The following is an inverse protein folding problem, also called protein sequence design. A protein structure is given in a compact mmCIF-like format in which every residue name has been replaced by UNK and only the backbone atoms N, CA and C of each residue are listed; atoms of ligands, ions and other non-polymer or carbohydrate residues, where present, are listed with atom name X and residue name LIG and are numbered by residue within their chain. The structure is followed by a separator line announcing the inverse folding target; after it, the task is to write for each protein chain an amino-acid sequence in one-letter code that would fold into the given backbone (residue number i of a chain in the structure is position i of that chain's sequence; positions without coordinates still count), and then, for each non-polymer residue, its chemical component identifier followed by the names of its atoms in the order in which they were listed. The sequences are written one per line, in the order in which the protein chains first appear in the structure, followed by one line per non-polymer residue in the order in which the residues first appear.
data_IF_108546306254
#
_entry.id   IF_108546306254
#
_cell.length_a   1.000
_cell.length_b   1.000
_cell.length_c   1.000
_cell.angle_alpha   90.00
_cell.angle_beta   90.00
_cell.angle_gamma   90.00
#
_symmetry.space_group_name_H-M   'P 1'
#
loop_
_entity.id
_entity.type
_entity.pdbx_description
1 polymer ?
#
# COMPACT_ATOMS: atom_id res chain seq x y z
N UNK A 1 16.80 5.34 19.34
CA UNK A 1 16.70 4.39 17.67
C UNK A 1 15.52 4.53 17.17
N UNK A 2 14.74 5.84 16.35
CA UNK A 2 13.41 6.23 16.66
C UNK A 2 13.65 5.71 14.80
N UNK A 3 13.58 4.10 14.03
CA UNK A 3 13.82 3.91 12.70
C UNK A 3 12.87 4.06 12.14
N UNK A 4 12.24 5.48 11.39
CA UNK A 4 11.90 5.73 10.15
C UNK A 4 12.33 4.81 9.02
N UNK A 5 12.17 3.65 8.70
CA UNK A 5 12.72 3.03 7.67
C UNK A 5 11.72 3.05 6.38
N UNK A 6 12.39 4.19 5.71
CA UNK A 6 11.48 4.64 4.27
C UNK A 6 11.55 2.92 3.26
N UNK A 7 11.12 2.45 2.72
CA UNK A 7 11.09 1.45 2.18
C UNK A 7 10.98 1.82 0.48
N UNK A 8 11.90 1.65 -0.55
CA UNK A 8 11.53 1.69 -1.74
C UNK A 8 11.09 0.13 -2.84
N UNK A 9 10.45 -0.13 -3.25
CA UNK A 9 9.81 -1.08 -4.16
C UNK A 9 10.34 -0.90 -5.73
N UNK A 10 10.76 -1.29 -6.97
CA UNK A 10 11.08 -1.35 -8.08
C UNK A 10 10.51 -2.63 -8.73
N UNK A 11 9.17 -2.71 -9.30
CA UNK A 11 9.24 -3.56 -10.11
C UNK A 11 9.71 -3.35 -11.64
N UNK A 12 10.86 -4.52 -11.95
CA UNK A 12 11.38 -3.89 -13.38
C UNK A 12 10.43 -4.48 -14.55
N UNK A 13 9.41 -5.35 -14.43
CA UNK A 13 8.48 -5.65 -15.59
C UNK A 13 7.45 -5.12 -15.60
N UNK A 14 6.62 -4.13 -14.45
CA UNK A 14 5.61 -3.20 -14.54
C UNK A 14 6.34 -2.07 -14.32
N UNK A 15 7.55 -1.77 -13.86
CA UNK A 15 8.30 -0.30 -14.18
C UNK A 15 7.56 0.46 -13.38
N UNK A 16 6.70 -0.09 -12.10
CA UNK A 16 5.87 0.55 -10.86
C UNK A 16 6.78 0.72 -9.76
N UNK A 17 6.83 1.66 -8.94
CA UNK A 17 8.11 2.17 -7.69
C UNK A 17 6.75 2.42 -6.43
N UNK A 18 6.89 1.78 -5.59
CA UNK A 18 6.46 1.98 -3.99
C UNK A 18 7.28 2.18 -3.09
N UNK A 19 6.65 3.64 -2.50
CA UNK A 19 7.32 3.86 -1.41
C UNK A 19 6.42 3.50 -0.39
N UNK A 20 7.17 3.41 0.73
CA UNK A 20 6.32 2.63 2.49
C UNK A 20 7.46 3.47 3.58
N UNK A 21 6.58 4.35 4.00
CA UNK A 21 7.33 5.20 5.21
C UNK A 21 6.34 4.41 6.27
N UNK A 22 7.35 3.80 7.19
CA UNK A 22 6.76 3.44 8.72
C UNK A 22 7.69 3.75 9.82
N UNK A 23 6.68 4.20 10.59
CA UNK A 23 7.46 5.06 12.02
C UNK A 23 6.34 4.63 13.00
N UNK A 24 6.79 3.76 14.43
CA UNK A 24 5.66 3.86 15.61
C UNK A 24 6.49 5.33 16.47
N UNK A 25 6.69 6.69 15.70
CA UNK A 25 7.31 7.45 15.94
C UNK A 25 7.19 8.64 15.27
N UNK A 26 5.97 8.96 14.76
CA UNK A 26 5.28 9.65 13.92
C UNK A 26 3.54 10.20 13.86
N UNK A 27 3.58 11.56 14.57
CA UNK A 27 1.92 11.88 14.71
C UNK A 27 1.51 11.68 13.45
N UNK A 28 0.28 11.28 14.07
CA UNK A 28 -0.72 11.24 12.44
C UNK A 28 -1.42 12.40 12.05
N UNK A 29 -1.18 13.23 10.98
CA UNK A 29 -1.20 14.06 10.37
C UNK A 29 -1.97 13.30 8.51
N UNK A 30 -2.78 12.34 8.76
CA UNK A 30 -3.94 12.15 7.32
C UNK A 30 -4.87 11.57 7.65
N UNK A 31 -5.51 11.11 6.88
CA UNK A 31 -6.72 10.28 7.14
C UNK A 31 -7.00 8.80 7.98
N UNK A 32 -5.87 8.12 8.52
CA UNK A 32 -5.84 6.78 8.78
C UNK A 32 -4.16 6.49 9.84
N UNK A 33 -4.48 5.39 9.91
CA UNK A 33 -3.23 4.78 10.66
C UNK A 33 -2.15 4.38 9.56
N UNK A 34 -2.90 3.79 8.60
CA UNK A 34 -2.36 2.90 7.69
C UNK A 34 -2.64 4.38 6.06
N UNK A 35 -2.16 4.58 5.47
CA UNK A 35 -2.98 5.45 3.99
C UNK A 35 -1.38 4.54 2.45
N UNK A 36 -2.40 4.04 1.43
CA UNK A 36 -2.31 4.00 0.51
C UNK A 36 -2.46 4.83 -0.55
N UNK A 37 -1.31 5.39 -1.34
CA UNK A 37 -1.86 6.22 -2.32
C UNK A 37 -1.55 5.25 -3.57
N UNK A 38 -2.19 5.35 -4.34
CA UNK A 38 -2.43 4.68 -6.10
C UNK A 38 -2.11 5.68 -7.31
N UNK A 39 -1.08 5.66 -7.87
CA UNK A 39 -1.56 7.08 -9.09
C UNK A 39 -1.50 6.13 -9.85
N UNK A 40 -1.88 6.39 -11.29
CA UNK A 40 -2.17 5.67 -12.52
C UNK A 40 -2.61 6.65 -13.85
N UNK A 41 -2.89 6.45 -14.81
CA UNK A 41 -3.04 7.35 -16.11
C UNK A 41 -4.75 8.05 -16.14
N UNK A 42 -4.84 6.78 -15.41
CA UNK A 42 -6.56 7.44 -15.58
C UNK A 42 -7.31 8.00 -14.28
N UNK A 43 -6.62 8.47 -12.85
CA UNK A 43 -7.08 8.54 -11.94
C UNK A 43 -5.93 7.98 -10.80
N UNK A 44 -6.31 8.76 -9.92
CA UNK A 44 -5.61 8.07 -8.20
C UNK A 44 -6.30 7.84 -7.53
N UNK A 45 -6.02 6.82 -6.16
CA UNK A 45 -6.80 6.30 -5.05
C UNK A 45 -5.90 6.41 -3.77
N UNK A 46 -6.76 7.20 -2.44
CA UNK A 46 -6.14 7.08 -1.23
C UNK A 46 -6.99 6.61 -0.64
N UNK A 47 -6.09 4.93 -0.30
CA UNK A 47 -6.62 4.11 0.67
C UNK A 47 -6.37 4.00 1.92
N UNK A 48 -7.23 4.29 3.34
CA UNK A 48 -6.73 3.70 4.39
C UNK A 48 -7.27 2.72 5.00
N UNK A 49 -7.50 2.15 6.27
CA UNK A 49 -7.79 0.67 6.98
C UNK A 49 -9.52 0.61 6.29
N UNK A 50 -10.59 1.11 6.49
CA UNK A 50 -12.08 1.29 5.76
C UNK A 50 -12.56 2.24 4.69
N UNK A 51 -11.89 3.37 4.37
CA UNK A 51 -12.20 4.13 3.56
C UNK A 51 -10.67 4.17 2.52
N UNK A 52 -11.97 4.65 1.08
CA UNK A 52 -10.80 4.96 0.22
C UNK A 52 -11.41 6.32 -0.69
N UNK A 53 -10.54 6.94 -0.69
CA UNK A 53 -11.41 8.21 -1.69
C UNK A 53 -10.56 8.04 -3.46
N UNK A 54 -10.87 8.28 -4.25
CA UNK A 54 -10.38 8.58 -5.80
C UNK A 54 -10.70 9.91 -6.16
N UNK A 55 -9.87 10.01 -7.05
CA UNK A 55 -10.12 10.86 -8.00
C UNK A 55 -9.45 10.59 -9.68
N UNK A 56 -10.61 11.21 -10.75
CA UNK A 56 -10.47 10.65 -11.55
C UNK A 56 -9.83 11.76 -12.33
N UNK A 57 -9.32 11.32 -13.79
CA UNK A 57 -8.00 12.54 -14.54
C UNK A 57 -8.95 13.54 -14.71
N UNK A 58 -10.32 13.24 -15.11
CA UNK A 58 -11.03 14.46 -15.29
C UNK A 58 -11.11 15.56 -14.73
N UNK A 59 -11.32 14.93 -13.26
CA UNK A 59 -11.94 15.41 -12.62
C UNK A 59 -10.61 16.55 -10.93
N UNK A 60 -8.98 16.42 -12.12
CA UNK A 60 -7.94 17.01 -11.40
C UNK A 60 -7.83 18.52 -11.60
N UNK A 61 -7.58 19.09 -9.97
CA UNK A 61 -8.14 20.92 -10.84
C UNK A 61 -6.55 21.23 -11.38
N UNK A 62 -6.10 22.29 -11.42
CA UNK A 62 -4.86 22.93 -12.59
C UNK A 62 -4.64 23.94 -11.01
N UNK A 63 -4.19 23.51 -10.03
CA UNK A 63 -3.31 24.90 -9.31
C UNK A 63 -1.81 25.28 -9.71
N UNK A 64 -1.96 26.31 -9.33
CA UNK A 64 -0.83 27.23 -9.92
C UNK A 64 0.06 26.98 -8.44
N UNK A 65 1.37 27.11 -9.07
CA UNK A 65 2.36 27.61 -7.96
C UNK A 65 2.68 28.85 -7.89
N UNK A 66 2.62 29.65 -6.79
CA UNK A 66 2.71 30.81 -6.19
C UNK A 66 3.04 30.83 -4.98
N UNK A 67 3.95 31.12 -4.45
CA UNK A 67 4.75 31.42 -2.57
C UNK A 67 4.42 32.39 -2.05
N UNK A 68 3.63 33.47 -3.17
CA UNK A 68 3.81 34.75 -2.79
C UNK A 68 1.94 35.28 -1.73
N UNK A 69 1.53 34.16 -1.96
CA UNK A 69 -0.31 33.72 -1.87
C UNK A 69 -0.63 32.48 -1.13
N UNK A 70 -1.23 32.76 -0.43
CA UNK A 70 -2.12 31.83 0.29
C UNK A 70 -2.74 31.13 -0.67
N UNK A 71 -2.45 29.53 -0.88
CA UNK A 71 -3.08 28.48 -1.40
C UNK A 71 -4.93 28.73 -0.93
N UNK A 72 -5.63 28.73 -1.76
CA UNK A 72 -7.26 28.78 -1.17
C UNK A 72 -8.07 27.76 -1.79
N UNK A 73 -7.30 26.58 -3.00
CA UNK A 73 -7.64 25.52 -2.98
C UNK A 73 -8.03 24.57 -2.14
N UNK A 74 -8.94 23.65 -1.71
CA UNK A 74 -9.04 22.28 -1.02
C UNK A 74 -9.26 21.59 -1.70
N UNK A 75 -7.46 21.12 -1.56
CA UNK A 75 -7.49 19.73 -2.39
C UNK A 75 -8.54 18.59 -2.18
N UNK A 76 -8.80 18.21 -0.77
CA UNK A 76 -9.54 17.32 -0.64
C UNK A 76 -10.45 16.93 -1.05
N UNK A 77 -11.68 18.55 -1.09
CA UNK A 77 -12.73 18.45 -1.68
C UNK A 77 -12.81 18.19 -3.08
N UNK A 78 -11.57 18.01 -3.87
CA UNK A 78 -11.63 16.93 -5.07
C UNK A 78 -11.96 15.50 -5.48
N UNK A 79 -11.69 15.19 -4.15
CA UNK A 79 -11.94 13.21 -4.02
C UNK A 79 -13.19 12.93 -3.89
N UNK A 80 -13.49 11.95 -4.52
CA UNK A 80 -15.15 11.10 -4.10
C UNK A 80 -14.50 10.52 -3.17
N UNK A 81 -15.58 9.74 -2.38
CA UNK A 81 -15.59 8.56 -1.30
C UNK A 81 -16.21 7.40 -2.15
N UNK A 82 -15.51 6.49 -2.29
CA UNK A 82 -16.12 5.30 -2.93
C UNK A 82 -16.96 4.53 -1.84
N UNK A 83 -18.34 4.37 -2.25
CA UNK A 83 -19.32 3.73 -1.68
C UNK A 83 -18.70 2.37 -1.03
N UNK A 84 -19.53 1.76 0.31
CA UNK A 84 -19.52 0.23 0.99
C UNK A 84 -20.78 -0.44 0.17
N UNK A 85 -20.61 -0.64 -1.26
CA UNK A 85 -21.30 -1.80 -1.56
C UNK A 85 -21.63 -3.10 -1.20
N UNK A 86 -20.59 -3.25 -0.10
CA UNK A 86 -21.50 -5.03 0.41
C UNK A 86 -20.63 -5.04 1.89
N UNK A 87 -21.20 -5.77 2.67
CA UNK A 87 -20.79 -5.80 3.97
C UNK A 87 -19.41 -6.39 4.11
N UNK A 88 -18.27 -5.55 4.54
CA UNK A 88 -17.26 -6.12 5.22
C UNK A 88 -16.81 -6.58 6.16
N UNK A 89 -17.02 -7.83 6.63
CA UNK A 89 -16.55 -9.03 7.96
C UNK A 89 -15.46 -8.65 8.23
N UNK A 90 -14.90 -9.50 9.66
CA UNK A 90 -14.14 -9.95 9.77
C UNK A 90 -12.58 -10.17 8.76
N UNK A 91 -12.04 -9.66 8.64
CA UNK A 91 -10.65 -10.36 7.67
C UNK A 91 -10.06 -11.77 8.09
N UNK A 92 -10.04 -12.24 9.53
CA UNK A 92 -9.35 -13.07 9.74
C UNK A 92 -10.12 -14.50 9.55
N UNK A 93 -11.44 -13.94 10.25
CA UNK A 93 -12.76 -15.29 9.90
C UNK A 93 -13.06 -15.65 8.65
N UNK A 94 -12.79 -14.37 7.59
CA UNK A 94 -12.46 -15.02 6.07
C UNK A 94 -11.88 -15.60 5.60
N UNK A 95 -10.44 -15.45 5.97
CA UNK A 95 -9.35 -16.52 5.47
C UNK A 95 -9.20 -17.63 6.77
N UNK A 96 -9.94 -17.94 7.45
CA UNK A 96 -9.97 -19.12 8.48
C UNK A 96 -10.91 -19.93 7.54
N UNK A 97 -12.21 -19.46 6.90
CA UNK A 97 -13.35 -19.80 6.53
C UNK A 97 -12.66 -20.25 5.03
N UNK A 98 -12.00 -19.77 4.63
CA UNK A 98 -11.18 -20.04 3.20
C UNK A 98 -10.27 -20.78 3.33
N UNK A 99 -9.88 -20.87 4.88
CA UNK A 99 -8.53 -22.18 4.68
C UNK A 99 -9.30 -23.48 5.13
N UNK A 100 -10.35 -23.37 6.13
CA UNK A 100 -11.16 -24.88 6.58
C UNK A 100 -11.63 -25.44 4.68
N UNK A 101 -12.01 -24.59 4.35
CA UNK A 101 -12.64 -25.04 2.71
C UNK A 101 -11.63 -25.69 1.88
N UNK A 102 -10.38 -25.56 1.72
CA UNK A 102 -9.51 -25.58 1.24
C UNK A 102 -8.97 -27.03 1.58
N UNK A 103 -8.73 -27.47 3.29
CA UNK A 103 -8.48 -28.65 3.45
C UNK A 103 -9.76 -29.18 3.55
N UNK A 104 -10.80 -29.23 3.76
CA UNK A 104 -11.79 -30.01 3.96
C UNK A 104 -12.50 -30.09 2.52
N UNK A 105 -12.31 -29.06 1.75
CA UNK A 105 -13.44 -29.63 -0.04
C UNK A 105 -12.31 -29.69 -1.03
N UNK A 106 -10.92 -29.97 -0.73
CA UNK A 106 -9.79 -29.39 -1.70
C UNK A 106 -9.99 -28.07 -2.20
N UNK A 107 -10.57 -27.05 -2.14
CA UNK A 107 -10.60 -26.03 -2.57
C UNK A 107 -9.21 -24.87 -2.82
N UNK A 108 -9.20 -23.92 -4.09
CA UNK A 108 -8.07 -23.36 -4.53
C UNK A 108 -7.50 -22.32 -2.71
N UNK A 109 -5.95 -22.70 -2.93
CA UNK A 109 -5.35 -22.09 -1.36
C UNK A 109 -3.96 -21.00 -2.46
N UNK A 110 -4.07 -20.21 -2.10
CA UNK A 110 -3.02 -19.26 -2.49
C UNK A 110 -2.26 -18.50 -1.35
N UNK A 111 -2.12 -19.00 -0.20
CA UNK A 111 -1.69 -18.30 1.15
C UNK A 111 -1.53 -19.39 1.86
N UNK A 112 -0.27 -20.30 1.15
CA UNK A 112 0.58 -21.18 1.99
C UNK A 112 1.65 -20.41 2.57
N UNK A 113 2.47 -21.30 3.27
CA UNK A 113 3.68 -21.40 3.75
C UNK A 113 4.44 -20.55 2.82
N UNK A 114 4.79 -20.77 1.46
CA UNK A 114 5.69 -20.41 0.82
C UNK A 114 5.42 -18.40 0.45
N UNK A 115 3.92 -18.01 0.53
CA UNK A 115 3.96 -17.22 0.37
C UNK A 115 4.67 -16.08 2.29
N UNK A 116 4.58 -17.02 3.39
CA UNK A 116 4.96 -16.41 4.37
C UNK A 116 6.67 -16.21 4.11
N UNK A 117 7.02 -17.50 3.89
CA UNK A 117 8.84 -17.54 3.21
C UNK A 117 9.04 -15.82 2.12
N UNK A 118 8.33 -15.27 1.45
CA UNK A 118 8.48 -14.60 0.90
C UNK A 118 8.69 -13.29 1.82
N UNK A 119 7.68 -13.43 2.48
CA UNK A 119 7.49 -12.27 3.39
C UNK A 119 8.73 -12.07 4.70
N UNK A 120 9.45 -13.01 4.89
CA UNK A 120 10.56 -12.68 5.62
C UNK A 120 11.72 -12.67 4.67
N UNK A 121 11.43 -12.97 3.11
CA UNK A 121 12.40 -12.61 2.42
C UNK A 121 12.87 -11.50 2.00
N UNK A 122 11.70 -11.02 1.83
CA UNK A 122 11.76 -9.27 1.44
C UNK A 122 12.75 -8.46 3.03
N UNK A 123 11.97 -9.10 4.26
CA UNK A 123 12.45 -8.02 5.51
C UNK A 123 13.96 -8.25 5.29
N UNK A 124 14.43 -9.77 5.34
CA UNK A 124 16.06 -9.55 4.77
C UNK A 124 16.66 -8.65 4.26
N UNK A 125 15.91 -8.39 2.23
CA UNK A 125 16.79 -7.70 2.01
C UNK A 125 16.64 -6.58 2.24
N UNK A 126 16.03 -6.13 2.81
CA UNK A 126 15.09 -4.59 3.08
C UNK A 126 16.36 -3.99 4.64
N UNK A 127 16.71 -5.42 5.24
CA UNK A 127 17.74 -4.97 6.25
C UNK A 127 19.74 -5.51 5.47
N UNK A 128 19.52 -6.07 4.10
CA UNK A 128 20.83 -6.08 3.77
C UNK A 128 21.04 -4.80 3.18
N UNK A 129 19.82 -3.93 2.28
CA UNK A 129 19.96 -2.94 1.64
C UNK A 129 20.34 -1.75 2.63
N UNK A 130 19.50 -1.68 3.78
CA UNK A 130 20.40 -1.13 4.90
C UNK A 130 21.36 -1.07 5.25
N UNK A 131 22.07 -1.83 5.43
CA UNK A 131 23.86 -2.23 6.02
C UNK A 131 24.65 -1.81 5.04
N UNK A 132 24.39 -2.47 4.13
CA UNK A 132 25.02 -2.36 2.51
C UNK A 132 25.09 -1.13 1.61
N UNK A 133 24.11 -0.06 1.98
CA UNK A 133 23.55 0.93 1.60
C UNK A 133 23.05 0.95 0.01
N UNK A 134 22.95 -0.18 -0.39
CA UNK A 134 22.55 0.09 -1.92
C UNK A 134 21.09 -0.95 -2.70
N UNK A 135 20.73 -0.93 -3.44
CA UNK A 135 19.71 -1.63 -3.80
C UNK A 135 20.19 -3.74 -3.71
N UNK A 136 19.08 -4.18 -3.34
CA UNK A 136 18.94 -5.09 -3.43
C UNK A 136 18.10 -5.96 -4.13
N UNK A 137 17.85 -6.92 -4.80
CA UNK A 137 17.40 -7.41 -5.78
C UNK A 137 16.73 -8.65 -4.93
N UNK A 138 15.71 -8.84 -5.24
CA UNK A 138 14.83 -10.12 -4.61
C UNK A 138 15.52 -11.08 -5.71
N UNK A 139 16.25 -12.37 -4.48
CA UNK A 139 16.51 -13.47 -5.28
C UNK A 139 14.43 -14.49 -5.96
N UNK A 140 14.93 -15.12 -6.23
CA UNK A 140 13.98 -15.99 -6.78
C UNK A 140 13.87 -17.54 -5.51
N UNK A 141 13.02 -17.64 -5.07
CA UNK A 141 13.17 -18.88 -4.27
C UNK A 141 13.05 -20.16 -5.01
N UNK A 142 14.31 -20.80 -4.77
CA UNK A 142 14.45 -22.18 -5.46
C UNK A 142 13.73 -23.50 -4.06
N UNK A 143 13.18 -24.31 -4.97
CA UNK A 143 12.78 -25.23 -3.87
C UNK A 143 12.82 -26.74 -4.25
#
# INVERSE_FOLDING_TARGET
MLTMLPMLLLNPEGGIIAQINSSWSVRVKRDDLATFQVDGTLGSAVAGLHKCSIQHHLNTPKPTWNPDQPQTLKFHDHWMPVPDNEDFGNGFRTQWEEFLRHVAEDGPWKYDLFEGAKGVQLAECALKSWKERRWIDIPEIEI
#
